data_IF_818464676518
#
_entry.id   IF_818464676518
#
_cell.length_a   1.000
_cell.length_b   1.000
_cell.length_c   1.000
_cell.angle_alpha   90.00
_cell.angle_beta   90.00
_cell.angle_gamma   90.00
#
_symmetry.space_group_name_H-M   'P 1'
#
loop_
_entity.id
_entity.type
_entity.pdbx_description
1 polymer ?
#
# COMPACT_ATOMS: atom_id res chain seq x y z
N UNK A 1 13.63 17.08 -3.32
CA UNK A 1 13.41 16.08 -3.98
C UNK A 1 11.95 16.40 -4.01
N UNK A 2 11.62 16.38 -5.79
CA UNK A 2 10.13 16.27 -5.92
C UNK A 2 9.72 14.64 -5.50
N UNK A 3 9.00 14.51 -4.88
CA UNK A 3 8.32 13.43 -4.47
C UNK A 3 7.45 13.15 -5.72
N UNK A 4 7.31 12.35 -6.82
CA UNK A 4 6.21 11.85 -7.74
C UNK A 4 5.46 10.73 -7.05
N UNK A 5 4.88 11.13 -5.71
CA UNK A 5 3.93 10.21 -4.69
C UNK A 5 2.77 9.83 -5.58
N UNK A 6 2.21 8.77 -6.00
CA UNK A 6 0.63 8.73 -6.62
C UNK A 6 0.02 7.64 -5.72
N UNK A 7 -1.36 7.84 -5.46
CA UNK A 7 -2.18 6.60 -5.08
C UNK A 7 -2.56 5.44 -5.61
N UNK A 8 -2.63 4.67 -5.98
CA UNK A 8 -3.10 3.48 -6.62
C UNK A 8 -4.13 1.92 -6.20
N UNK A 9 -5.17 2.63 -6.90
CA UNK A 9 -5.52 1.35 -6.87
C UNK A 9 -5.75 -0.12 -7.59
N UNK A 10 -5.36 -1.05 -7.19
CA UNK A 10 -5.65 -2.12 -8.70
C UNK A 10 -6.97 -2.90 -8.35
N UNK A 11 -6.87 -3.83 -9.97
CA UNK A 11 -7.79 -5.24 -9.93
C UNK A 11 -8.05 -6.15 -9.03
N UNK A 12 -6.97 -5.77 -8.20
CA UNK A 12 -7.42 -7.05 -6.96
C UNK A 12 -7.67 -6.58 -5.29
N UNK A 13 -7.78 -5.37 -5.88
CA UNK A 13 -8.58 -4.18 -4.71
C UNK A 13 -7.47 -4.05 -3.39
N UNK A 14 -5.93 -4.06 -4.09
CA UNK A 14 -5.26 -3.41 -3.16
C UNK A 14 -4.90 -1.86 -3.37
N UNK A 15 -4.87 -1.27 -2.27
CA UNK A 15 -4.39 0.65 -2.27
C UNK A 15 -2.74 0.70 -2.29
N UNK A 16 -1.96 1.42 -3.17
CA UNK A 16 -0.66 1.66 -2.85
C UNK A 16 -0.18 2.85 -3.14
N UNK A 17 0.89 3.26 -1.84
CA UNK A 17 1.46 4.28 -1.93
C UNK A 17 2.66 4.39 -3.12
N UNK A 18 2.96 5.36 -3.95
CA UNK A 18 4.22 4.60 -5.00
C UNK A 18 4.62 6.16 -5.62
N UNK A 19 6.22 6.11 -4.81
CA UNK A 19 7.15 7.17 -5.57
C UNK A 19 6.99 6.46 -6.89
N UNK A 20 6.95 7.33 -7.85
CA UNK A 20 8.10 6.96 -9.50
C UNK A 20 8.81 7.12 -9.64
N UNK A 21 9.69 5.77 -10.37
CA UNK A 21 11.04 6.07 -10.54
C UNK A 21 11.27 5.64 -11.92
N UNK A 22 11.84 6.44 -12.65
CA UNK A 22 12.39 6.05 -13.73
C UNK A 22 12.92 4.79 -14.43
N UNK A 23 12.68 4.06 -15.09
CA UNK A 23 13.51 3.10 -15.76
C UNK A 23 13.21 2.60 -17.08
N UNK A 24 13.84 2.07 -17.94
CA UNK A 24 13.83 2.10 -19.40
C UNK A 24 12.99 0.75 -19.53
N UNK A 25 13.01 -0.33 -18.60
CA UNK A 25 12.08 -1.72 -18.72
C UNK A 25 11.41 -1.48 -18.65
N UNK A 26 10.59 -1.22 -17.09
CA UNK A 26 9.41 -0.28 -16.78
C UNK A 26 8.58 0.53 -17.80
N UNK A 27 8.80 1.09 -18.69
CA UNK A 27 8.94 2.40 -19.32
C UNK A 27 8.43 2.32 -20.19
N UNK A 28 8.99 1.14 -21.10
CA UNK A 28 8.64 0.45 -22.30
C UNK A 28 8.03 -1.23 -22.08
N UNK A 29 7.26 -1.59 -21.30
CA UNK A 29 6.41 -2.58 -20.56
C UNK A 29 5.12 -2.08 -19.99
N UNK A 30 5.06 -0.46 -19.88
CA UNK A 30 4.12 -0.12 -19.27
C UNK A 30 3.52 -0.72 -17.84
N UNK A 31 5.00 -0.97 -16.97
CA UNK A 31 5.06 -0.69 -15.56
C UNK A 31 5.54 -0.14 -14.70
N UNK A 32 4.23 0.20 -13.41
CA UNK A 32 4.57 1.16 -11.99
C UNK A 32 5.91 0.38 -11.88
N UNK A 33 7.06 1.14 -11.27
CA UNK A 33 8.13 1.13 -11.06
C UNK A 33 8.32 2.06 -10.46
N UNK A 34 8.68 1.83 -8.79
CA UNK A 34 9.25 2.65 -7.84
C UNK A 34 9.37 2.12 -6.75
N UNK A 35 9.34 3.18 -5.31
CA UNK A 35 9.17 2.57 -4.21
C UNK A 35 7.69 2.95 -3.32
N UNK A 36 7.47 1.23 -3.09
CA UNK A 36 5.89 1.04 -3.03
C UNK A 36 5.59 1.20 -1.05
N UNK A 37 4.57 1.53 -0.60
CA UNK A 37 3.85 0.99 0.22
C UNK A 37 2.08 0.73 -0.18
N UNK A 38 1.91 -0.45 1.05
CA UNK A 38 0.70 -0.90 0.47
C UNK A 38 -0.26 -1.13 1.76
N UNK A 39 -1.31 -0.07 1.46
CA UNK A 39 -2.00 0.15 2.42
C UNK A 39 -3.27 -0.60 3.18
N UNK A 40 -3.93 -1.26 2.01
CA UNK A 40 -4.64 -2.59 2.32
C UNK A 40 -4.12 -3.74 2.66
N UNK A 41 -4.12 -3.96 4.15
CA UNK A 41 -3.64 -5.02 4.75
C UNK A 41 -5.11 -5.63 6.08
N UNK A 42 -4.29 -6.80 5.88
CA UNK A 42 -4.99 -7.24 7.62
C UNK A 42 -4.70 -6.62 8.68
N UNK A 43 -5.96 -7.25 9.88
CA UNK A 43 -5.30 -6.63 11.01
C UNK A 43 -3.78 -7.28 11.70
N UNK A 44 -3.91 -8.61 11.04
CA UNK A 44 -2.92 -9.47 11.72
C UNK A 44 -1.70 -9.75 10.87
N UNK A 45 -1.58 -8.13 9.92
CA UNK A 45 -0.79 -8.66 8.77
C UNK A 45 0.43 -6.63 8.76
N UNK A 46 1.61 -6.75 8.21
CA UNK A 46 2.32 -5.76 8.13
C UNK A 46 2.69 -4.73 7.34
N UNK A 47 2.64 -3.66 7.51
CA UNK A 47 2.98 -2.97 6.25
C UNK A 47 4.47 -2.82 5.90
N UNK A 48 4.83 -3.00 4.64
CA UNK A 48 6.22 -2.88 4.28
C UNK A 48 6.31 -1.74 3.08
N UNK A 49 7.57 -1.28 3.00
CA UNK A 49 8.22 -0.98 2.15
C UNK A 49 9.25 -1.04 1.45
N UNK A 50 9.14 -1.20 0.08
CA UNK A 50 9.85 -1.77 -0.96
C UNK A 50 10.36 -0.66 -1.71
N UNK A 51 11.79 -0.54 -1.80
CA UNK A 51 12.67 0.21 -2.77
C UNK A 51 12.97 -0.17 -4.39
N UNK A 52 12.11 0.66 -4.83
CA UNK A 52 12.36 0.67 -6.53
C UNK A 52 12.16 -1.01 -7.08
N UNK A 53 11.24 -1.10 -6.74
CA UNK A 53 10.40 -2.52 -7.24
C UNK A 53 8.99 -2.07 -8.59
N UNK A 54 9.08 -3.28 -9.45
CA UNK A 54 8.45 -3.29 -10.52
C UNK A 54 7.17 -3.93 -10.31
N UNK A 55 5.89 -2.69 -9.57
CA UNK A 55 4.71 -3.10 -9.13
C UNK A 55 3.80 -3.68 -9.88
N UNK A 56 3.02 -3.23 -10.48
CA UNK A 56 1.79 -3.94 -11.42
C UNK A 56 1.99 -2.98 -12.84
N UNK A 57 1.48 -3.91 -13.61
CA UNK A 57 0.88 -3.23 -15.04
C UNK A 57 -0.18 -2.00 -15.03
N UNK A 58 0.06 -1.16 -16.30
CA UNK A 58 -1.02 0.14 -16.32
C UNK A 58 -2.09 -0.68 -16.22
N UNK A 59 -2.70 -1.65 -17.37
CA UNK A 59 -4.02 -2.01 -16.90
C UNK A 59 -4.62 -2.87 -16.05
N UNK A 60 -3.57 -3.09 -14.76
CA UNK A 60 -4.10 -3.55 -13.69
C UNK A 60 -4.45 -2.13 -12.48
N UNK A 61 -4.45 -1.44 -13.03
CA UNK A 61 -4.36 -0.01 -11.89
C UNK A 61 -6.18 0.72 -13.01
N UNK A 62 -6.95 0.39 -11.91
CA UNK A 62 -9.17 0.93 -11.69
C UNK A 62 -8.67 2.13 -11.36
N UNK A 63 -8.01 2.84 -10.62
CA UNK A 63 -7.70 4.39 -10.14
C UNK A 63 -5.77 4.52 -9.76
N UNK A 64 -6.00 6.45 -9.96
CA UNK A 64 -5.21 6.52 -9.78
C UNK A 64 -5.42 8.44 -9.30
N UNK A 65 -5.06 8.16 -7.85
CA UNK A 65 -5.64 9.65 -7.13
C UNK A 65 -4.55 10.16 -6.30
N UNK A 66 -4.51 11.52 -5.89
CA UNK A 66 -3.48 12.43 -5.18
C UNK A 66 -3.28 11.66 -4.03
N UNK A 67 -2.80 11.33 -3.11
CA UNK A 67 -2.69 10.73 -1.75
C UNK A 67 -2.72 12.15 -1.25
N UNK A 68 -2.88 12.10 0.15
CA UNK A 68 -3.56 13.05 1.53
C UNK A 68 -2.32 13.16 1.93
N UNK A 69 -2.48 14.40 2.42
CA UNK A 69 -0.68 15.22 3.30
C UNK A 69 -0.16 13.84 4.76
N UNK A 70 -1.38 13.19 5.20
CA UNK A 70 -1.01 11.96 5.94
C UNK A 70 -0.59 11.06 5.38
N UNK A 71 -1.43 10.28 4.25
CA UNK A 71 -0.55 9.38 3.58
C UNK A 71 0.91 9.63 3.23
N UNK A 72 1.21 10.56 2.81
CA UNK A 72 2.26 11.26 2.06
C UNK A 72 3.47 11.15 3.43
N UNK A 73 2.66 11.62 4.61
CA UNK A 73 3.66 11.38 5.80
C UNK A 73 3.80 10.07 6.26
N UNK A 74 2.72 8.87 6.13
CA UNK A 74 2.79 7.46 5.94
C UNK A 74 3.72 6.88 5.23
N UNK A 75 4.14 7.56 4.02
CA UNK A 75 4.99 6.94 2.95
C UNK A 75 6.38 6.64 3.99
N UNK A 76 6.69 8.15 4.09
CA UNK A 76 7.67 8.64 4.50
C UNK A 76 8.24 7.77 5.92
N UNK A 77 7.59 7.61 6.62
CA UNK A 77 7.45 6.96 7.61
C UNK A 77 8.64 5.90 7.46
N UNK A 78 7.68 4.77 6.82
CA UNK A 78 7.38 3.66 6.27
C UNK A 78 9.00 3.56 5.38
N UNK A 79 9.24 4.24 4.92
CA UNK A 79 10.74 4.39 4.04
C UNK A 79 11.61 4.60 5.26
N UNK A 80 11.87 4.81 6.25
CA UNK A 80 12.35 4.81 7.51
C UNK A 80 12.50 3.37 8.40
N UNK A 81 11.38 3.05 8.77
CA UNK A 81 11.13 1.90 9.14
C UNK A 81 11.24 0.37 8.38
N UNK A 82 10.72 0.57 7.48
CA UNK A 82 10.86 -0.59 6.81
C UNK A 82 9.65 -1.37 6.71
N UNK A 83 9.74 -1.93 7.81
CA UNK A 83 8.47 -3.13 8.03
C UNK A 83 7.98 -2.53 9.52
N UNK A 84 6.32 -2.61 9.59
CA UNK A 84 6.02 -2.32 10.75
C UNK A 84 4.37 -2.73 10.37
N UNK A 85 4.51 -4.01 11.88
CA UNK A 85 2.61 -4.58 11.85
C UNK A 85 1.36 -3.89 12.16
N UNK A 86 0.49 -3.93 11.44
CA UNK A 86 -0.66 -3.31 12.18
C UNK A 86 -0.72 -3.29 13.70
N UNK A 87 -1.24 -1.61 13.76
CA UNK A 87 -1.56 -1.11 15.13
C UNK A 87 -2.71 -0.36 14.79
N UNK A 88 -3.87 -0.60 15.40
CA UNK A 88 -4.54 0.59 15.21
C UNK A 88 -4.37 2.73 15.89
N UNK A 89 -3.51 2.60 16.71
CA UNK A 89 -3.07 3.76 17.04
C UNK A 89 -2.59 4.48 15.79
N UNK A 90 -1.39 4.00 15.10
CA UNK A 90 -0.86 3.93 13.76
C UNK A 90 -1.44 3.94 12.79
N UNK A 91 -2.74 3.46 12.35
CA UNK A 91 -3.50 3.87 11.21
C UNK A 91 -4.13 4.78 11.72
N UNK A 92 -5.01 5.11 13.11
CA UNK A 92 -5.75 6.59 13.08
C UNK A 92 -5.03 7.16 12.71
N UNK A 93 -3.47 7.57 13.45
CA UNK A 93 -2.67 8.22 13.37
C UNK A 93 -2.46 8.80 11.94
N UNK A 94 -2.22 8.30 11.31
CA UNK A 94 -2.12 8.85 9.87
C UNK A 94 -3.17 8.46 8.97
N UNK A 95 -4.57 8.36 9.49
CA UNK A 95 -5.74 8.30 8.38
C UNK A 95 -5.70 7.22 7.50
N UNK A 96 -5.36 6.06 8.02
CA UNK A 96 -5.48 5.08 7.09
C UNK A 96 -6.20 3.26 7.72
N UNK A 97 -6.89 3.81 8.34
CA UNK A 97 -7.53 2.59 9.29
C UNK A 97 -8.52 2.23 8.27
N UNK A 98 -9.02 2.91 7.17
CA UNK A 98 -10.18 2.91 6.71
C UNK A 98 -9.94 1.34 5.58
N UNK A 99 -8.42 1.65 5.01
CA UNK A 99 -7.62 0.83 4.21
C UNK A 99 -7.73 -0.47 4.69
N UNK A 100 -8.04 -1.02 6.21
CA UNK A 100 -8.11 -2.20 6.82
C UNK A 100 -9.10 -3.24 6.29
N UNK A 101 -8.68 -4.05 5.88
CA UNK A 101 -9.48 -5.57 5.50
C UNK A 101 -10.25 -5.89 6.29
N UNK A 102 -11.37 -6.62 6.78
CA UNK A 102 -11.68 -6.98 7.70
C UNK A 102 -11.47 -8.46 7.83
N UNK A 103 -10.65 -8.65 8.77
CA UNK A 103 -10.73 -10.58 8.76
C UNK A 103 -11.48 -11.51 9.56
N UNK A 104 -12.38 -11.66 8.13
CA UNK A 104 -13.30 -12.71 8.69
C UNK A 104 -12.84 -13.47 9.86
N UNK A 105 -14.49 -13.96 10.66
CA UNK A 105 -13.94 -14.56 11.66
C UNK A 105 -13.65 -15.67 11.44
N UNK A 106 -12.45 -16.88 11.48
CA UNK A 106 -12.07 -17.96 11.33
C UNK A 106 -12.62 -18.82 12.87
N UNK A 107 -13.07 -18.08 13.60
CA UNK A 107 -13.61 -18.47 15.07
C UNK A 107 -14.33 -18.93 15.44
N UNK A 108 -15.82 -18.91 14.71
CA UNK A 108 -16.93 -19.64 14.72
C UNK A 108 -17.31 -20.93 14.32
N UNK A 109 -16.31 -21.34 14.00
CA UNK A 109 -16.24 -23.31 13.25
C UNK A 109 -16.45 -23.95 14.32
N UNK A 110 -15.97 -23.96 15.74
CA UNK A 110 -15.48 -24.74 16.84
C UNK A 110 -16.45 -25.01 18.19
N UNK A 111 -17.52 -24.21 17.33
CA UNK A 111 -18.74 -24.49 18.78
C UNK A 111 -19.95 -25.06 18.03
N UNK A 112 -19.76 -26.25 17.93
CA UNK A 112 -21.21 -27.52 17.69
C UNK A 112 -20.70 -28.66 17.61
N UNK A 113 -20.01 -29.48 18.30
CA UNK A 113 -19.84 -30.73 18.18
C UNK A 113 -19.98 -31.08 19.47
#
# INVERSE_FOLDING_TARGET
MEQHLIKIRTTFHNTWLINLKKDSFSEENNILFGDTVRLSISKNDSYYFSEAIALTYDKEILSREQPTTTEIDFFNYMKVVQERMFSKALATKYGIEHYIIPTAPIDDLEKDS
#
